data_IF_488950056376
#
_entry.id   IF_488950056376
#
_cell.length_a   1.000
_cell.length_b   1.000
_cell.length_c   1.000
_cell.angle_alpha   90.00
_cell.angle_beta   90.00
_cell.angle_gamma   90.00
#
_symmetry.space_group_name_H-M   'P 1'
#
loop_
_entity.id
_entity.type
_entity.pdbx_description
1 polymer ?
#
# COMPACT_ATOMS: atom_id res chain seq x y z
N UNK A 1 -5.01 -16.69 4.10
CA UNK A 1 -5.81 -15.93 5.90
C UNK A 1 -6.33 -14.76 5.45
N UNK A 2 -5.23 -13.89 5.82
CA UNK A 2 -5.56 -12.06 5.70
C UNK A 2 -5.67 -12.23 4.13
N UNK A 3 -5.56 -12.62 3.27
CA UNK A 3 -5.81 -11.70 1.76
C UNK A 3 -7.53 -12.01 1.73
N UNK A 4 -8.63 -12.55 2.47
CA UNK A 4 -9.72 -13.04 1.92
C UNK A 4 -10.30 -11.38 2.77
N UNK A 5 -9.51 -10.61 3.69
CA UNK A 5 -10.27 -9.54 4.60
C UNK A 5 -9.71 -8.47 3.93
N UNK A 6 -8.23 -8.18 3.40
CA UNK A 6 -7.93 -6.78 3.34
C UNK A 6 -8.47 -6.97 1.65
N UNK A 7 -8.48 -5.55 1.64
CA UNK A 7 -9.38 -4.77 0.44
C UNK A 7 -7.92 -5.16 -0.68
N UNK A 8 -8.75 -5.72 -1.46
CA UNK A 8 -8.06 -5.53 -2.94
C UNK A 8 -7.17 -4.78 -3.34
N UNK A 9 -7.28 -3.78 -3.23
CA UNK A 9 -7.09 -2.35 -3.92
C UNK A 9 -5.09 -2.00 -3.14
N UNK A 10 -5.89 -2.51 -1.33
CA UNK A 10 -5.18 -2.36 -0.85
C UNK A 10 -3.23 -3.08 -1.56
N UNK A 11 -3.76 -4.97 -1.25
CA UNK A 11 -3.14 -5.11 -1.98
C UNK A 11 -2.21 -5.22 -2.98
N UNK A 12 -2.91 -4.49 -3.89
CA UNK A 12 -2.14 -4.66 -4.87
C UNK A 12 -1.75 -2.98 -4.67
N UNK A 13 -1.98 -2.14 -4.08
CA UNK A 13 -1.04 -0.91 -3.85
C UNK A 13 0.70 -1.10 -3.05
N UNK A 14 0.24 -2.23 -1.87
CA UNK A 14 1.43 -3.01 -1.52
C UNK A 14 2.45 -3.65 -2.48
N UNK A 15 2.20 -4.72 -3.20
CA UNK A 15 2.15 -5.18 -4.10
C UNK A 15 3.17 -3.74 -5.04
N UNK A 16 2.41 -3.04 -5.74
CA UNK A 16 2.83 -2.05 -6.68
C UNK A 16 4.47 -1.14 -6.11
N UNK A 17 4.13 -0.84 -4.55
CA UNK A 17 4.89 -0.37 -3.90
C UNK A 17 6.71 -1.08 -3.55
N UNK A 18 6.29 -2.63 -3.47
CA UNK A 18 7.12 -3.26 -3.26
C UNK A 18 8.05 -3.55 -4.61
N UNK A 19 7.12 -3.94 -5.45
CA UNK A 19 8.18 -3.99 -7.55
C UNK A 19 8.53 -2.65 -7.52
N UNK A 20 8.23 -1.30 -6.95
CA UNK A 20 8.29 0.18 -7.77
C UNK A 20 10.09 0.47 -5.99
N UNK A 21 9.48 -0.10 -5.09
CA UNK A 21 10.88 -0.43 -4.06
C UNK A 21 12.09 -0.78 -5.34
N UNK A 22 12.12 -2.12 -5.03
CA UNK A 22 12.67 -3.12 -5.38
C UNK A 22 13.45 -2.62 -6.67
N UNK A 23 12.84 -2.03 -8.14
CA UNK A 23 12.94 -2.03 -9.55
C UNK A 23 13.06 -0.62 -9.86
N UNK A 24 12.59 0.31 -9.07
CA UNK A 24 12.44 1.57 -9.09
C UNK A 24 11.43 1.69 -10.47
N UNK A 25 11.35 0.65 -11.31
CA UNK A 25 10.51 1.01 -12.74
C UNK A 25 9.41 -0.09 -13.13
N UNK A 26 7.90 -0.20 -13.38
CA UNK A 26 7.53 -1.59 -13.39
C UNK A 26 6.57 -1.23 -15.19
N UNK A 27 6.58 -2.41 -16.14
CA UNK A 27 5.56 -2.38 -17.28
C UNK A 27 3.71 -2.31 -16.65
N UNK A 28 3.41 -1.39 -17.35
CA UNK A 28 1.88 -1.47 -16.85
C UNK A 28 1.12 -2.04 -17.34
N UNK A 29 1.46 -2.46 -18.73
CA UNK A 29 0.19 -3.52 -19.22
C UNK A 29 0.68 -5.09 -18.83
N UNK A 30 2.18 -5.39 -18.85
CA UNK A 30 2.28 -6.63 -18.18
C UNK A 30 2.14 -6.91 -16.34
N UNK A 31 1.97 -5.33 -15.54
CA UNK A 31 1.64 -5.68 -14.36
C UNK A 31 0.05 -5.68 -14.27
N UNK A 32 -0.54 -4.92 -15.10
CA UNK A 32 -2.02 -5.19 -15.22
C UNK A 32 -2.41 -6.87 -15.50
N UNK A 33 -2.02 -7.24 -16.38
CA UNK A 33 -1.99 -8.65 -16.90
C UNK A 33 -1.86 -9.79 -15.51
N UNK A 34 -0.96 -9.57 -14.77
CA UNK A 34 -0.31 -10.04 -13.51
C UNK A 34 -1.32 -10.00 -12.64
N UNK A 35 -1.91 -8.71 -12.54
CA UNK A 35 -2.72 -8.54 -11.56
C UNK A 35 -4.19 -9.07 -11.72
N UNK A 36 -4.50 -9.34 -12.50
CA UNK A 36 -5.42 -9.31 -13.40
C UNK A 36 -6.78 -8.67 -13.29
N UNK A 37 -6.37 -7.01 -13.68
CA UNK A 37 -6.86 -6.04 -13.45
C UNK A 37 -6.51 -4.91 -14.93
N UNK A 38 -7.28 -3.94 -15.15
CA UNK A 38 -7.28 -3.11 -16.50
C UNK A 38 -5.79 -2.16 -15.80
N UNK A 39 -5.60 -1.95 -17.03
CA UNK A 39 -4.69 -0.73 -17.41
C UNK A 39 -4.55 0.27 -16.41
N UNK A 40 -5.60 1.05 -16.54
CA UNK A 40 -6.75 2.25 -15.61
C UNK A 40 -6.71 2.18 -14.44
N UNK A 41 -6.80 0.35 -13.88
CA UNK A 41 -6.79 0.23 -12.38
C UNK A 41 -5.42 0.41 -11.91
N UNK A 42 -4.34 -0.03 -12.71
CA UNK A 42 -2.59 0.44 -12.09
C UNK A 42 -2.83 1.40 -12.83
N UNK A 43 -2.50 2.49 -13.19
CA UNK A 43 -2.52 3.90 -13.67
C UNK A 43 -3.39 4.56 -12.19
N UNK A 44 -4.79 4.31 -12.05
CA UNK A 44 -4.97 5.06 -10.82
C UNK A 44 -4.49 4.44 -9.39
N UNK A 45 -4.28 3.06 -9.18
CA UNK A 45 -3.59 2.63 -7.63
C UNK A 45 -2.32 3.39 -7.94
N UNK A 46 -1.08 3.40 -8.91
CA UNK A 46 -0.15 4.38 -8.88
C UNK A 46 -0.04 5.84 -8.42
N UNK A 47 -1.19 5.97 -9.28
CA UNK A 47 -1.37 7.93 -8.93
C UNK A 47 -1.86 8.04 -7.52
N UNK A 48 -2.92 7.05 -7.02
CA UNK A 48 -2.79 7.01 -5.26
C UNK A 48 -2.42 6.62 -4.35
N UNK A 49 -1.04 5.81 -4.96
CA UNK A 49 0.32 5.50 -4.39
C UNK A 49 0.94 6.58 -3.90
N UNK A 50 1.33 7.06 -5.37
CA UNK A 50 2.10 8.02 -4.99
C UNK A 50 2.09 9.14 -4.38
N UNK A 51 0.68 9.58 -4.09
CA UNK A 51 -0.09 10.58 -3.73
C UNK A 51 0.07 10.28 -2.12
N UNK A 52 -0.38 9.23 -1.91
CA UNK A 52 0.15 8.49 0.00
C UNK A 52 1.18 8.53 0.32
N UNK A 53 2.56 8.64 -0.41
CA UNK A 53 3.99 8.76 -0.33
C UNK A 53 4.64 9.47 -0.36
N UNK A 54 4.02 10.70 -0.99
CA UNK A 54 4.51 11.72 -1.38
C UNK A 54 5.70 12.53 -0.77
N UNK A 55 5.85 12.42 0.61
CA UNK A 55 6.78 13.14 1.34
C UNK A 55 7.59 11.66 1.34
N UNK A 56 7.76 10.51 1.07
CA UNK A 56 8.65 9.62 0.81
C UNK A 56 9.33 9.52 -0.79
N UNK A 57 8.89 10.20 -1.75
CA UNK A 57 8.66 9.92 -2.75
C UNK A 57 10.44 11.32 -3.12
N UNK A 58 11.44 10.43 -4.22
CA UNK A 58 12.21 11.51 -4.71
C UNK A 58 12.30 11.98 -5.78
N UNK A 59 11.88 11.30 -6.83
CA UNK A 59 11.30 11.32 -8.19
C UNK A 59 10.19 10.42 -8.34
N UNK A 60 9.32 10.54 -9.68
CA UNK A 60 8.38 9.84 -9.89
C UNK A 60 7.86 10.65 -11.56
N UNK A 61 8.04 9.43 -12.25
CA UNK A 61 8.21 9.94 -13.89
C UNK A 61 7.19 8.60 -14.95
N UNK A 62 6.33 8.94 -15.59
CA UNK A 62 5.64 8.31 -16.05
C UNK A 62 5.46 8.44 -17.73
N UNK A 63 6.38 7.41 -18.13
CA UNK A 63 6.30 6.87 -19.65
C UNK A 63 5.47 5.77 -20.05
N UNK A 64 5.42 6.09 -21.46
CA UNK A 64 4.21 5.49 -22.48
C UNK A 64 3.77 4.26 -21.47
N UNK A 65 4.42 3.66 -21.37
CA UNK A 65 4.11 1.62 -20.84
C UNK A 65 4.95 2.07 -19.65
N UNK A 66 5.50 2.75 -18.78
CA UNK A 66 6.09 2.50 -18.07
C UNK A 66 5.95 3.49 -16.70
N UNK A 67 6.28 2.88 -15.81
CA UNK A 67 5.81 3.79 -14.28
C UNK A 67 7.32 3.78 -13.64
N UNK A 68 7.98 4.92 -13.53
CA UNK A 68 8.98 5.21 -12.37
C UNK A 68 8.47 5.92 -10.93
N UNK A 69 9.32 5.60 -10.06
CA UNK A 69 9.13 5.92 -8.90
C UNK A 69 10.24 5.29 -7.99
N UNK A 70 11.06 6.68 -7.48
CA UNK A 70 12.81 6.69 -6.75
C UNK A 70 12.00 6.90 -5.04
N UNK A 71 12.18 6.44 -4.26
CA UNK A 71 12.03 6.68 -2.57
C UNK A 71 13.69 7.44 -2.51
N UNK A 72 13.57 8.22 -1.55
CA UNK A 72 14.33 8.81 -0.67
C UNK A 72 15.07 8.07 -0.25
N UNK A 73 16.34 8.24 0.10
CA UNK A 73 17.52 7.18 1.02
C UNK A 73 17.06 7.09 2.45
N UNK A 74 17.31 5.78 2.86
CA UNK A 74 16.70 5.80 4.60
C UNK A 74 15.45 5.38 4.66
N UNK A 75 15.04 5.26 3.62
CA UNK A 75 13.28 4.83 4.01
C UNK A 75 13.56 3.24 3.82
N UNK A 76 12.95 2.44 4.68
CA UNK A 76 12.63 1.01 4.78
C UNK A 76 11.30 0.68 4.17
N UNK A 77 11.40 -0.29 3.34
CA UNK A 77 10.15 -0.97 2.75
C UNK A 77 9.21 -1.19 4.03
N UNK A 78 9.29 -1.81 4.89
CA UNK A 78 8.50 -2.32 5.87
C UNK A 78 7.99 -1.10 6.58
N UNK A 79 8.75 0.13 6.34
CA UNK A 79 7.69 1.49 6.71
C UNK A 79 6.66 2.01 5.96
N UNK A 80 6.96 1.88 4.35
CA UNK A 80 5.73 1.94 3.15
C UNK A 80 4.97 0.73 3.60
N UNK A 81 5.05 -0.07 3.61
CA UNK A 81 4.11 -1.15 3.38
C UNK A 81 3.24 -1.68 4.58
N UNK A 82 3.95 -1.02 5.83
CA UNK A 82 3.25 -0.87 7.15
C UNK A 82 2.00 0.50 6.80
N UNK A 83 2.38 1.46 6.68
CA UNK A 83 1.62 2.02 6.19
C UNK A 83 0.12 2.35 5.20
N UNK A 84 0.49 2.00 3.86
CA UNK A 84 -0.47 1.13 3.13
C UNK A 84 -0.97 0.06 3.96
N UNK A 85 -0.58 -0.56 4.21
CA UNK A 85 -1.94 -1.76 5.34
C UNK A 85 -2.76 -0.95 6.24
N UNK A 86 -1.92 -0.04 7.11
CA UNK A 86 -2.48 0.98 7.87
C UNK A 86 -4.11 1.71 7.00
N UNK A 87 -3.89 1.58 5.75
CA UNK A 87 -5.09 2.18 5.08
C UNK A 87 -6.36 1.21 4.85
N UNK A 88 -5.99 0.26 5.46
CA UNK A 88 -7.53 -1.24 5.24
C UNK A 88 -8.26 -0.82 6.64
N UNK A 89 -9.25 -0.74 5.89
CA UNK A 89 -10.71 -0.53 6.97
C UNK A 89 -10.95 -2.09 7.99
N UNK A 90 -10.78 -2.84 7.41
CA UNK A 90 -10.85 -4.08 8.60
C UNK A 90 -9.63 -4.33 9.19
N UNK A 91 -8.30 -3.96 8.81
CA UNK A 91 -7.35 -3.75 10.16
C UNK A 91 -7.25 -2.28 10.69
N UNK A 92 -7.95 -1.62 10.74
CA UNK A 92 -8.19 -0.29 10.96
C UNK A 92 -9.28 -0.44 12.52
N UNK A 93 -9.97 -1.52 12.28
CA UNK A 93 -11.48 -2.18 12.60
C UNK A 93 -11.20 -3.10 13.84
N UNK A 94 -10.14 -3.91 12.95
CA UNK A 94 -9.68 -4.39 14.57
C UNK A 94 -8.56 -4.34 15.42
N UNK A 95 -7.97 -3.07 15.11
CA UNK A 95 -7.00 -2.16 15.82
C UNK A 95 -8.20 -1.47 17.07
N UNK A 96 -9.19 -0.82 16.71
CA UNK A 96 -10.14 -0.08 17.54
C UNK A 96 -10.57 -1.39 18.97
N UNK A 97 -11.32 -2.25 17.77
CA UNK A 97 -11.69 -3.72 18.69
C UNK A 97 -10.66 -4.06 19.96
N UNK A 98 -9.50 -4.23 19.54
CA UNK A 98 -8.51 -4.37 20.56
C UNK A 98 -7.96 -3.60 21.35
N UNK A 99 -8.48 -1.94 21.05
CA UNK A 99 -8.45 -0.89 21.95
C UNK A 99 -9.62 -0.92 22.82
N UNK A 100 -11.16 -1.16 22.41
CA UNK A 100 -11.53 -0.76 23.41
C UNK A 100 -11.92 -2.03 24.19
N UNK A 101 -11.31 -3.72 23.62
CA UNK A 101 -11.14 -4.33 24.89
C UNK A 101 -10.37 -4.31 26.06
N UNK A 102 -9.19 -3.51 25.60
CA UNK A 102 -8.10 -3.12 26.53
C UNK A 102 -8.78 -2.15 27.68
N UNK A 103 -9.41 -1.33 27.38
CA UNK A 103 -10.00 -0.08 28.36
C UNK A 103 -11.14 -1.10 28.88
N UNK A 104 -12.00 -2.18 28.23
CA UNK A 104 -13.15 -3.06 28.97
C UNK A 104 -12.23 -3.54 30.33
N UNK A 105 -11.17 -3.96 30.40
CA UNK A 105 -10.78 -5.04 30.95
C UNK A 105 -10.01 -4.25 32.03
N UNK A 106 -9.14 -2.97 31.78
CA UNK A 106 -9.02 -1.95 32.81
C UNK A 106 -9.70 -1.41 33.84
N UNK A 107 -11.23 -1.11 33.14
CA UNK A 107 -12.48 -0.63 34.36
C UNK A 107 -13.27 -1.36 34.84
N UNK A 108 -12.64 -2.59 34.71
CA UNK A 108 -12.96 -3.76 35.48
C UNK A 108 -12.30 -4.48 37.12
N UNK A 109 -10.69 -3.72 36.70
CA UNK A 109 -9.72 -3.89 37.71
C UNK A 109 -9.29 -2.74 38.58
N UNK A 110 -10.58 -1.33 38.72
CA UNK A 110 -10.53 -0.46 39.78
C UNK A 110 -12.05 -0.43 40.11
#
# INVERSE_FOLDING_TARGET
MLENYIERNIFRKVYLCEQLFEFQEIDIEQTAISLRVTTPTILHDLESLAECLEYCIKEQVREKHKYKLVFKHGIALSELTQFLYGQSYFLKFLSYLNCQIKLDRSSILT
#
